data_IF_918385757595
#
_entry.id   IF_918385757595
#
_cell.length_a   1.000
_cell.length_b   1.000
_cell.length_c   1.000
_cell.angle_alpha   90.00
_cell.angle_beta   90.00
_cell.angle_gamma   90.00
#
_symmetry.space_group_name_H-M   'P 1'
#
loop_
_entity.id
_entity.type
_entity.pdbx_description
1 polymer ?
#
# COMPACT_ATOMS: atom_id res chain seq x y z
N UNK A 1 15.90 29.89 -94.69
CA UNK A 1 17.35 29.44 -94.45
C UNK A 1 17.38 29.25 -92.47
N UNK A 2 18.13 28.62 -92.23
CA UNK A 2 19.69 28.70 -92.24
C UNK A 2 20.29 30.00 -92.11
N UNK A 3 20.83 30.01 -90.87
CA UNK A 3 21.55 29.79 -89.62
C UNK A 3 22.33 30.55 -88.56
N UNK A 4 22.14 30.34 -87.38
CA UNK A 4 23.83 29.75 -87.21
C UNK A 4 23.79 29.56 -85.49
N UNK A 5 24.89 28.54 -85.00
CA UNK A 5 24.77 28.35 -83.29
C UNK A 5 25.53 29.38 -82.49
N UNK A 6 25.53 29.57 -81.57
CA UNK A 6 26.64 29.57 -80.32
C UNK A 6 26.25 28.87 -78.99
N UNK A 7 27.24 28.02 -78.51
CA UNK A 7 26.92 27.34 -77.66
C UNK A 7 27.16 27.47 -76.49
N UNK A 8 27.16 27.52 -75.20
CA UNK A 8 27.43 27.44 -73.42
C UNK A 8 26.29 26.97 -72.99
N UNK A 9 27.20 26.26 -71.56
CA UNK A 9 27.26 24.74 -71.29
C UNK A 9 26.32 23.95 -70.07
N UNK A 10 26.14 22.82 -70.21
CA UNK A 10 25.80 21.98 -69.59
C UNK A 10 25.49 22.17 -67.75
N UNK A 11 24.50 22.85 -67.58
CA UNK A 11 24.39 22.74 -66.25
C UNK A 11 23.88 21.43 -65.74
N UNK A 12 24.96 20.44 -65.07
CA UNK A 12 24.37 19.22 -64.05
C UNK A 12 23.40 19.86 -63.20
N UNK A 13 21.70 19.31 -63.19
CA UNK A 13 20.79 19.26 -62.22
C UNK A 13 21.77 18.66 -60.82
N UNK A 14 21.53 18.47 -60.06
CA UNK A 14 22.06 18.53 -58.69
C UNK A 14 20.69 17.79 -58.29
N UNK A 15 20.52 16.19 -57.98
CA UNK A 15 19.26 16.41 -57.02
C UNK A 15 19.55 16.45 -55.52
N UNK A 16 18.84 17.25 -55.20
CA UNK A 16 19.08 16.98 -53.36
C UNK A 16 18.97 15.95 -52.37
N UNK A 17 19.97 16.08 -52.13
CA UNK A 17 20.11 15.22 -50.91
C UNK A 17 18.87 15.50 -50.01
N UNK A 18 18.44 14.86 -49.05
CA UNK A 18 18.12 14.27 -47.79
C UNK A 18 18.76 14.09 -46.75
N UNK A 19 18.58 15.09 -45.63
CA UNK A 19 19.65 15.56 -44.85
C UNK A 19 19.36 13.70 -43.79
N UNK A 20 20.40 13.00 -43.76
CA UNK A 20 21.15 11.79 -42.29
C UNK A 20 20.43 12.30 -41.16
N UNK A 21 19.61 11.13 -41.15
CA UNK A 21 18.87 11.50 -39.59
C UNK A 21 20.03 11.83 -38.40
N UNK A 22 19.57 12.55 -37.53
CA UNK A 22 21.04 12.51 -36.71
C UNK A 22 20.84 11.02 -35.83
N UNK A 23 21.52 10.41 -34.62
CA UNK A 23 21.44 9.35 -34.23
C UNK A 23 20.89 9.40 -33.01
N UNK A 24 19.51 8.99 -32.63
CA UNK A 24 18.70 9.12 -31.17
C UNK A 24 19.67 8.63 -30.28
N UNK A 25 20.21 8.88 -29.09
CA UNK A 25 20.64 8.67 -27.75
C UNK A 25 19.86 7.44 -27.38
N UNK A 26 20.32 6.75 -27.32
CA UNK A 26 19.90 5.35 -26.49
C UNK A 26 18.97 5.46 -25.58
N UNK A 27 17.64 4.88 -25.88
CA UNK A 27 17.00 4.07 -25.01
C UNK A 27 17.72 3.60 -23.75
N UNK A 28 18.20 4.37 -22.52
CA UNK A 28 18.17 3.62 -20.97
C UNK A 28 17.08 2.70 -21.02
N UNK A 29 17.02 1.78 -21.17
CA UNK A 29 16.33 0.46 -20.76
C UNK A 29 17.25 0.24 -19.62
N UNK A 30 16.54 0.97 -17.97
CA UNK A 30 16.98 0.50 -16.74
C UNK A 30 15.85 -0.58 -16.41
N UNK A 31 15.99 -1.56 -16.98
CA UNK A 31 15.95 -2.87 -16.61
C UNK A 31 16.84 -3.29 -15.32
N UNK A 32 15.81 -2.20 -13.92
CA UNK A 32 16.41 -2.18 -12.81
C UNK A 32 15.74 -3.55 -12.23
N UNK A 33 16.70 -5.00 -12.74
CA UNK A 33 16.27 -6.33 -11.72
C UNK A 33 16.77 -5.66 -10.25
N UNK A 34 15.75 -5.15 -9.52
CA UNK A 34 15.84 -4.95 -7.56
C UNK A 34 15.69 -6.64 -7.79
N UNK A 35 17.04 -7.33 -7.49
CA UNK A 35 16.95 -8.46 -6.97
C UNK A 35 17.19 -7.79 -5.52
N UNK A 36 15.35 -8.32 -4.67
CA UNK A 36 15.34 -8.32 -2.96
C UNK A 36 16.73 -9.15 -2.94
N UNK A 37 17.71 -8.75 -2.55
CA UNK A 37 18.71 -8.78 -1.22
C UNK A 37 17.53 -8.51 0.07
N UNK A 38 17.67 -9.99 0.94
CA UNK A 38 16.96 -10.25 1.83
C UNK A 38 18.19 -9.22 2.95
N UNK A 39 17.85 -7.83 2.93
CA UNK A 39 18.36 -7.39 4.03
C UNK A 39 17.62 -7.78 5.22
N UNK A 40 18.48 -8.55 6.19
CA UNK A 40 18.29 -9.31 7.48
C UNK A 40 17.32 -8.03 8.09
N UNK A 41 16.22 -8.64 8.16
CA UNK A 41 15.28 -8.04 9.10
C UNK A 41 16.22 -7.66 10.32
N UNK A 42 16.69 -6.68 11.01
CA UNK A 42 17.21 -6.18 12.61
C UNK A 42 15.98 -6.79 12.80
N UNK A 43 15.86 -8.13 13.83
CA UNK A 43 15.14 -8.25 14.76
C UNK A 43 14.41 -7.08 15.60
N UNK A 44 13.84 -6.48 15.23
CA UNK A 44 12.90 -5.76 16.07
C UNK A 44 12.00 -7.03 16.72
N UNK A 45 11.72 -7.58 17.95
CA UNK A 45 10.98 -8.34 18.46
C UNK A 45 9.16 -7.84 18.07
N UNK A 46 8.55 -8.20 17.49
CA UNK A 46 6.91 -7.29 17.32
C UNK A 46 6.41 -7.42 18.83
N UNK A 47 5.95 -5.71 19.54
CA UNK A 47 5.49 -5.93 20.27
C UNK A 47 4.75 -6.64 21.19
N UNK A 48 4.46 -7.07 22.26
CA UNK A 48 3.59 -7.38 23.37
C UNK A 48 2.73 -6.44 23.50
N UNK A 49 1.09 -7.10 23.65
CA UNK A 49 -0.07 -6.15 24.01
C UNK A 49 0.03 -5.89 25.66
N UNK A 50 -0.64 -4.78 26.64
CA UNK A 50 -1.07 -4.25 27.37
C UNK A 50 -2.19 -3.30 27.50
N UNK A 51 -2.99 -3.70 28.89
CA UNK A 51 -4.01 -2.61 29.23
C UNK A 51 -3.11 -1.88 29.26
N UNK A 52 -4.02 -0.31 29.09
CA UNK A 52 -3.80 0.82 29.65
C UNK A 52 -4.03 0.98 30.98
N UNK A 53 -4.47 0.50 31.76
CA UNK A 53 -4.79 0.72 33.30
C UNK A 53 -3.74 -0.22 33.90
N UNK A 54 -2.99 -1.08 33.28
CA UNK A 54 -2.39 -2.38 33.80
C UNK A 54 -2.52 -3.25 34.85
N UNK A 55 -3.90 -3.71 34.84
CA UNK A 55 -4.49 -5.04 35.27
C UNK A 55 -4.67 -6.09 34.73
N UNK A 56 -3.70 -6.00 33.43
CA UNK A 56 -3.36 -7.86 32.64
C UNK A 56 -2.12 -8.20 32.48
N UNK A 57 -1.62 -8.93 32.40
CA UNK A 57 -0.72 -9.52 32.05
C UNK A 57 0.01 -8.97 30.44
N UNK A 58 0.73 -9.55 29.82
CA UNK A 58 1.33 -8.94 28.71
C UNK A 58 0.27 -10.30 27.29
N UNK A 59 -0.20 -9.91 26.63
CA UNK A 59 -0.68 -10.68 25.86
C UNK A 59 0.07 -10.58 24.37
N UNK A 60 0.19 -11.41 23.13
CA UNK A 60 0.07 -11.83 21.74
C UNK A 60 -0.81 -11.15 20.94
N UNK A 61 -0.64 -10.65 19.95
CA UNK A 61 -1.04 -9.38 18.71
C UNK A 61 -2.75 -10.14 19.00
N UNK A 62 -2.96 -11.38 18.86
CA UNK A 62 -3.68 -12.12 17.91
C UNK A 62 -4.95 -12.91 19.19
N UNK A 63 -4.23 -12.31 20.40
CA UNK A 63 -4.92 -12.39 21.76
C UNK A 63 -5.76 -11.09 21.70
N UNK A 64 -4.62 -10.41 21.88
CA UNK A 64 -5.39 -8.47 22.21
C UNK A 64 -6.42 -8.13 20.85
N UNK A 65 -6.37 -8.77 19.85
CA UNK A 65 -7.55 -8.35 18.81
C UNK A 65 -9.00 -9.27 19.15
N UNK A 66 -8.69 -10.35 19.27
CA UNK A 66 -10.37 -11.06 20.23
C UNK A 66 -10.83 -10.61 21.48
N UNK A 67 -9.85 -10.28 22.05
CA UNK A 67 -10.35 -9.76 23.64
C UNK A 67 -10.86 -8.48 23.14
N UNK A 68 -10.59 -7.67 22.31
CA UNK A 68 -11.00 -6.24 22.04
C UNK A 68 -10.99 -5.22 23.26
N UNK A 69 -12.04 -5.44 24.11
CA UNK A 69 -11.67 -4.53 25.73
C UNK A 69 -10.55 -5.07 26.78
N UNK A 70 -9.80 -4.75 27.22
CA UNK A 70 -9.48 -5.11 28.09
C UNK A 70 -9.97 -6.02 29.42
N UNK A 71 -10.02 -6.80 30.04
CA UNK A 71 -10.68 -7.28 31.27
C UNK A 71 -11.00 -6.48 32.18
N UNK A 72 -9.76 -5.50 33.01
CA UNK A 72 -9.95 -4.05 33.14
C UNK A 72 -10.31 -2.61 32.85
N UNK A 73 -11.34 -3.12 32.07
CA UNK A 73 -11.84 -1.64 31.00
C UNK A 73 -10.83 -1.13 30.54
N UNK A 74 -9.65 -0.96 30.36
CA UNK A 74 -8.59 -0.27 29.53
C UNK A 74 -8.58 -0.98 28.04
N UNK A 75 -7.71 0.31 27.45
CA UNK A 75 -7.51 -0.51 25.95
C UNK A 75 -5.93 -1.03 25.87
N UNK A 76 -6.20 -2.02 24.87
CA UNK A 76 -4.99 -2.74 24.50
C UNK A 76 -3.68 -2.18 23.68
N UNK A 77 -2.61 -1.86 23.81
CA UNK A 77 -1.53 -0.64 23.92
C UNK A 77 -0.76 -1.64 23.26
N UNK A 78 0.21 -1.59 22.83
CA UNK A 78 1.68 -2.17 22.27
C UNK A 78 2.91 -1.78 23.51
N UNK A 79 3.27 -2.49 24.11
CA UNK A 79 4.67 -2.07 25.19
C UNK A 79 5.19 -1.40 24.91
N UNK A 80 5.86 -1.39 23.60
CA UNK A 80 6.47 0.03 22.92
C UNK A 80 5.83 0.40 21.27
N UNK A 81 6.04 1.36 21.11
CA UNK A 81 5.88 2.03 19.50
C UNK A 81 6.79 1.46 18.67
N UNK A 82 6.54 0.93 17.81
CA UNK A 82 7.88 -0.15 16.92
C UNK A 82 8.08 1.11 16.10
N UNK A 83 9.74 1.59 16.07
CA UNK A 83 10.42 2.46 15.44
C UNK A 83 10.70 2.11 13.78
N UNK A 84 10.17 2.76 12.90
CA UNK A 84 10.61 3.06 11.71
C UNK A 84 11.81 2.93 11.58
N UNK A 85 12.20 2.07 10.30
CA UNK A 85 13.49 2.12 9.63
C UNK A 85 14.12 3.60 9.34
N UNK A 86 15.25 4.24 9.52
CA UNK A 86 15.06 5.60 8.55
C UNK A 86 15.58 5.77 7.55
N UNK A 87 15.45 4.40 6.94
CA UNK A 87 15.70 5.01 5.37
C UNK A 87 14.04 4.54 4.68
N UNK A 88 13.10 4.55 5.56
CA UNK A 88 11.65 4.19 4.90
C UNK A 88 10.82 5.67 4.74
N UNK A 89 10.87 6.56 4.44
CA UNK A 89 10.60 7.67 3.40
C UNK A 89 10.80 7.44 2.44
N UNK A 90 12.07 7.22 2.49
CA UNK A 90 12.66 7.16 0.67
C UNK A 90 11.92 5.67 0.12
N UNK A 91 11.90 4.23 0.50
CA UNK A 91 11.73 3.53 0.90
C UNK A 91 10.49 2.94 0.07
N UNK A 92 9.30 3.63 0.85
CA UNK A 92 8.01 3.38 1.06
C UNK A 92 7.09 4.18 -0.04
N UNK A 93 7.75 5.74 -0.76
CA UNK A 93 7.42 6.36 -1.06
C UNK A 93 6.85 6.15 -2.15
N UNK A 94 7.08 4.70 -3.05
CA UNK A 94 6.89 3.85 -4.55
C UNK A 94 5.68 3.03 -4.01
N UNK A 95 5.40 2.63 -3.05
CA UNK A 95 4.32 1.40 -2.74
C UNK A 95 2.94 2.20 -3.15
N UNK A 96 2.42 0.57 -3.34
CA UNK A 96 1.16 0.69 -3.06
C UNK A 96 0.22 1.15 -1.68
N UNK A 97 -1.06 1.11 -1.95
CA UNK A 97 -1.22 1.48 -0.22
C UNK A 97 -1.56 0.19 0.54
N UNK A 98 -1.75 -1.61 -0.21
CA UNK A 98 -1.07 -2.43 0.23
C UNK A 98 0.27 -2.95 0.91
N UNK A 99 1.13 -2.49 -0.60
CA UNK A 99 2.13 -3.06 0.47
C UNK A 99 2.93 -1.96 1.14
N UNK A 100 2.11 -0.70 1.92
CA UNK A 100 2.57 0.05 1.98
C UNK A 100 1.80 -0.21 4.11
N UNK A 101 0.86 -1.02 3.96
CA UNK A 101 0.08 -1.17 5.08
C UNK A 101 0.26 -2.64 5.36
N UNK A 102 1.24 -3.41 4.51
CA UNK A 102 1.97 -4.63 4.90
C UNK A 102 3.19 -3.92 5.99
N UNK A 103 3.84 -3.44 5.16
CA UNK A 103 5.27 -2.69 6.04
C UNK A 103 5.01 -1.90 7.29
N UNK A 104 4.03 -1.12 7.51
CA UNK A 104 3.57 -0.66 8.67
C UNK A 104 3.37 -2.21 9.75
N UNK A 105 2.31 -2.44 9.39
CA UNK A 105 1.28 -3.71 10.11
C UNK A 105 2.49 -5.08 10.39
N UNK A 106 3.34 -4.56 9.36
CA UNK A 106 3.81 -6.36 10.00
C UNK A 106 5.35 -5.80 11.23
N UNK A 107 4.91 -4.42 11.25
CA UNK A 107 6.12 -3.99 12.97
C UNK A 107 5.17 -4.26 13.87
N UNK A 108 4.05 -4.76 13.83
CA UNK A 108 3.02 -4.86 14.93
C UNK A 108 2.72 -6.37 15.18
N UNK A 109 2.38 -6.71 14.00
CA UNK A 109 2.29 -8.04 13.83
C UNK A 109 3.41 -9.63 13.85
N UNK A 110 3.52 -9.83 14.91
CA UNK A 110 4.63 -10.67 14.59
C UNK A 110 4.95 -12.38 13.78
N UNK A 111 5.83 -11.86 12.88
CA UNK A 111 5.64 -13.21 11.81
C UNK A 111 5.13 -14.62 12.21
N UNK A 112 5.71 -15.07 13.62
CA UNK A 112 5.22 -16.49 14.63
C UNK A 112 3.60 -16.29 14.63
N UNK A 113 2.59 -15.24 15.28
CA UNK A 113 1.59 -15.32 14.91
C UNK A 113 0.94 -15.51 13.59
N UNK A 114 1.02 -14.48 12.67
CA UNK A 114 0.42 -13.95 11.45
C UNK A 114 1.47 -14.63 10.25
N UNK A 115 1.86 -15.35 9.36
CA UNK A 115 3.16 -15.28 8.46
C UNK A 115 2.50 -14.14 7.54
N UNK A 116 3.94 -14.08 6.62
CA UNK A 116 4.09 -12.63 5.64
C UNK A 116 3.29 -12.99 4.71
N UNK A 117 2.87 -14.06 4.33
CA UNK A 117 1.81 -14.64 3.06
C UNK A 117 0.84 -14.29 2.98
N UNK A 118 0.06 -14.56 4.77
CA UNK A 118 -1.12 -14.66 4.98
C UNK A 118 -1.55 -13.05 5.50
N UNK A 119 -0.45 -12.78 5.88
CA UNK A 119 -0.69 -10.99 6.48
C UNK A 119 -1.28 -10.26 4.97
N UNK A 120 -0.22 -10.60 3.79
CA UNK A 120 -0.59 -9.88 2.58
C UNK A 120 -1.23 -10.19 2.42
N UNK A 121 -2.28 -11.19 2.26
CA UNK A 121 -3.52 -12.03 1.67
C UNK A 121 -4.71 -11.26 2.61
N UNK A 122 -4.69 -11.34 3.49
CA UNK A 122 -5.58 -10.78 4.32
C UNK A 122 -5.46 -9.44 4.09
N UNK A 123 -4.56 -7.96 4.15
CA UNK A 123 -4.63 -7.03 3.71
C UNK A 123 -5.18 -6.83 1.84
N UNK A 124 -4.31 -7.62 0.99
CA UNK A 124 -5.53 -7.73 -0.03
C UNK A 124 -6.61 -7.78 -0.45
N UNK A 125 -7.32 -8.74 0.62
CA UNK A 125 -8.18 -9.08 0.34
C UNK A 125 -9.14 -7.94 1.32
N UNK A 126 -9.03 -7.33 1.85
CA UNK A 126 -9.33 -6.20 2.63
C UNK A 126 -9.67 -4.83 2.19
N UNK A 127 -8.42 -4.58 1.07
CA UNK A 127 -8.66 -3.35 0.25
C UNK A 127 -9.18 -3.98 -1.07
N UNK A 128 -9.69 -5.10 -1.82
CA UNK A 128 -9.67 -5.23 -3.16
C UNK A 128 -11.38 -5.10 -2.95
N UNK A 129 -12.50 -4.68 -2.05
CA UNK A 129 -13.54 -3.50 -2.21
C UNK A 129 -14.09 -2.27 -2.73
N UNK A 130 -12.67 -1.58 -2.05
CA UNK A 130 -12.66 0.00 -2.71
C UNK A 130 -12.64 0.54 -4.15
N UNK A 131 -13.29 1.38 -4.35
CA UNK A 131 -13.76 1.71 -5.35
C UNK A 131 -12.74 2.36 -6.58
N UNK A 132 -11.79 2.67 -5.45
CA UNK A 132 -10.42 3.74 -5.80
C UNK A 132 -9.33 2.74 -5.96
N UNK A 133 -8.35 3.03 -7.38
CA UNK A 133 -7.03 1.94 -7.26
C UNK A 133 -6.16 2.64 -6.53
N UNK A 134 -6.19 3.57 -5.93
CA UNK A 134 -5.69 4.12 -4.53
C UNK A 134 -5.82 3.88 -3.50
N UNK A 135 -7.25 3.39 -3.40
CA UNK A 135 -7.74 3.09 -1.70
C UNK A 135 -7.88 3.89 -1.01
N UNK A 136 -6.88 5.29 -0.70
CA UNK A 136 -7.03 7.15 -0.35
C UNK A 136 -6.49 7.42 -0.86
N UNK A 137 -7.17 8.26 -2.20
CA UNK A 137 -6.60 8.95 -2.77
C UNK A 137 -6.70 10.64 -2.20
N UNK A 138 -5.22 11.02 -2.76
CA UNK A 138 -5.25 12.76 -1.91
C UNK A 138 -5.65 13.33 -3.44
N UNK A 139 -6.45 14.31 -3.30
CA UNK A 139 -7.33 15.11 -4.16
C UNK A 139 -6.99 16.95 -3.81
N UNK A 140 -6.29 17.68 -4.62
CA UNK A 140 -5.87 18.72 -4.36
C UNK A 140 -7.36 19.55 -4.68
N UNK A 141 -7.66 20.77 -3.85
CA UNK A 141 -9.10 21.29 -3.89
C UNK A 141 -8.56 23.04 -4.63
N UNK A 142 -7.63 23.29 -4.06
CA UNK A 142 -6.62 24.66 -4.44
C UNK A 142 -5.08 24.10 -4.29
N UNK A 143 -4.36 25.27 -4.46
CA UNK A 143 -2.59 25.23 -4.30
C UNK A 143 -2.11 25.08 -2.38
N UNK A 144 -3.11 25.05 -1.99
CA UNK A 144 -2.68 24.83 -0.56
C UNK A 144 -3.53 23.95 0.26
N UNK A 145 -4.95 23.35 -0.48
CA UNK A 145 -5.23 22.61 0.15
C UNK A 145 -5.66 21.05 -0.07
N UNK A 146 -5.73 20.37 0.58
CA UNK A 146 -5.99 18.80 -0.26
C UNK A 146 -6.57 18.20 0.76
N UNK A 147 -7.54 17.15 0.46
CA UNK A 147 -8.54 16.29 1.09
C UNK A 147 -8.03 14.88 0.82
N UNK A 148 -8.24 14.02 1.65
CA UNK A 148 -7.52 12.72 1.89
C UNK A 148 -9.04 12.15 1.59
N UNK A 149 -9.13 11.40 0.88
CA UNK A 149 -10.56 10.52 0.59
C UNK A 149 -10.84 9.25 0.95
N UNK A 150 -11.69 9.23 1.99
CA UNK A 150 -11.60 7.70 2.19
C UNK A 150 -13.05 7.27 2.40
N UNK A 151 -13.74 7.41 1.45
CA UNK A 151 -15.08 7.05 1.32
C UNK A 151 -15.19 6.16 0.18
N UNK A 152 -14.18 5.36 -0.26
CA UNK A 152 -13.99 4.56 -1.87
C UNK A 152 -14.47 3.06 -1.23
N UNK A 153 -14.32 2.63 0.35
CA UNK A 153 -14.97 1.78 0.53
C UNK A 153 -16.21 1.23 0.76
N UNK A 154 -16.48 -0.32 1.08
CA UNK A 154 -18.23 -0.79 -0.08
C UNK A 154 -19.42 0.31 1.20
N UNK A 155 -19.10 0.87 1.99
CA UNK A 155 -19.97 2.09 2.81
C UNK A 155 -19.66 3.45 2.77
N UNK A 156 -19.07 3.54 1.93
CA UNK A 156 -18.81 5.13 1.46
C UNK A 156 -18.16 6.08 3.25
N UNK A 157 -17.57 5.13 3.50
CA UNK A 157 -17.29 5.81 5.35
C UNK A 157 -15.61 5.64 5.30
N UNK A 158 -15.26 6.02 6.22
CA UNK A 158 -13.73 6.35 6.33
C UNK A 158 -13.59 4.89 7.62
N UNK A 159 -14.60 4.16 7.90
CA UNK A 159 -14.46 3.64 8.94
C UNK A 159 -14.30 2.26 8.44
N UNK A 160 -14.61 1.72 6.94
CA UNK A 160 -14.11 1.09 5.96
C UNK A 160 -13.02 0.54 5.95
N UNK A 161 -11.70 1.48 6.02
CA UNK A 161 -10.57 0.98 5.83
C UNK A 161 -10.26 0.03 7.16
N UNK A 162 -10.71 0.45 8.14
CA UNK A 162 -10.65 -0.72 9.37
C UNK A 162 -11.06 -1.87 9.75
N UNK A 163 -12.30 -1.35 9.11
CA UNK A 163 -13.25 -2.74 9.54
C UNK A 163 -13.27 -3.77 8.58
N UNK A 164 -12.84 -3.52 7.55
CA UNK A 164 -12.75 -4.81 6.00
C UNK A 164 -11.81 -5.51 6.70
N UNK A 165 -10.51 -5.00 7.42
CA UNK A 165 -9.42 -5.07 7.72
C UNK A 165 -9.26 -6.03 8.98
N UNK A 166 -10.43 -5.62 9.84
CA UNK A 166 -10.82 -6.58 11.07
C UNK A 166 -11.67 -7.78 11.02
N UNK A 167 -12.37 -7.75 9.98
CA UNK A 167 -13.39 -8.56 9.73
C UNK A 167 -12.48 -9.18 8.98
N UNK A 168 -11.49 -9.36 7.59
CA UNK A 168 -10.88 -10.44 7.85
C UNK A 168 -9.38 -11.33 8.61
N UNK A 169 -9.48 -10.35 9.28
CA UNK A 169 -8.56 -10.55 10.46
C UNK A 169 -9.02 -11.42 11.43
N UNK A 170 -10.17 -11.09 11.83
CA UNK A 170 -10.87 -12.13 13.05
C UNK A 170 -11.55 -13.47 12.05
N UNK A 171 -11.50 -13.75 10.94
CA UNK A 171 -11.96 -14.62 10.00
C UNK A 171 -10.71 -15.87 10.25
N UNK A 172 -9.67 -14.74 9.47
CA UNK A 172 -8.16 -15.36 10.15
C UNK A 172 -7.94 -16.18 11.53
N UNK A 173 -7.72 -15.27 12.64
CA UNK A 173 -7.21 -15.66 13.61
C UNK A 173 -8.67 -16.82 14.10
N UNK A 174 -9.73 -16.93 14.28
CA UNK A 174 -10.79 -18.10 14.35
C UNK A 174 -10.41 -19.34 13.64
N UNK A 175 -10.37 -19.02 12.46
CA UNK A 175 -10.25 -20.22 12.03
C UNK A 175 -8.75 -20.90 12.18
N UNK A 176 -7.52 -20.06 12.28
CA UNK A 176 -6.04 -20.71 13.15
C UNK A 176 -6.44 -21.05 14.66
N UNK A 177 -7.81 -21.00 14.83
CA UNK A 177 -7.65 -21.66 16.78
C UNK A 177 -8.85 -22.54 16.17
N UNK A 178 -9.57 -23.02 15.33
CA UNK A 178 -10.59 -24.23 15.61
C UNK A 178 -11.90 -23.43 16.05
N UNK A 179 -11.78 -22.60 15.95
CA UNK A 179 -13.10 -21.67 16.84
C UNK A 179 -14.01 -21.55 14.86
N UNK A 180 -15.59 -21.95 15.36
CA UNK A 180 -16.18 -22.14 14.15
C UNK A 180 -17.18 -20.77 14.30
N UNK A 181 -17.29 -20.46 15.56
CA UNK A 181 -18.26 -18.95 15.47
C UNK A 181 -18.02 -17.58 16.45
N UNK A 182 -18.25 -16.79 15.69
CA UNK A 182 -18.20 -15.41 16.75
C UNK A 182 -19.16 -14.46 16.18
N UNK A 183 -19.75 -13.78 17.77
CA UNK A 183 -21.36 -13.43 17.83
C UNK A 183 -20.78 -11.91 17.96
N UNK A 184 -21.16 -11.43 16.59
CA UNK A 184 -20.54 -9.77 17.24
C UNK A 184 -22.19 -8.98 17.37
N UNK A 185 -22.59 -8.24 18.48
CA UNK A 185 -23.66 -7.66 18.95
C UNK A 185 -22.74 -5.66 18.66
N UNK A 186 -23.68 -5.21 18.18
CA UNK A 186 -23.45 -3.85 17.98
C UNK A 186 -24.51 -3.05 18.46
N UNK A 187 -24.79 -1.77 18.97
CA UNK A 187 -25.86 -0.62 18.89
C UNK A 187 -24.97 0.29 17.94
N UNK A 188 -25.65 1.05 16.67
CA UNK A 188 -25.29 2.20 16.34
C UNK A 188 -26.34 3.31 15.90
N UNK A 189 -25.81 4.39 15.99
CA UNK A 189 -26.44 5.60 15.57
C UNK A 189 -26.50 6.07 14.03
N UNK A 190 -25.80 5.02 12.90
CA UNK A 190 -25.33 5.37 11.70
C UNK A 190 -24.78 4.18 11.40
N UNK A 191 -23.26 5.25 10.44
CA UNK A 191 -22.62 4.66 9.63
C UNK A 191 -21.57 3.68 10.66
N UNK A 192 -21.33 3.47 11.61
CA UNK A 192 -20.68 2.41 12.55
C UNK A 192 -21.04 0.76 12.23
N UNK A 193 -22.30 0.92 12.14
CA UNK A 193 -23.07 -0.41 11.89
C UNK A 193 -23.18 -1.04 10.82
N UNK A 194 -23.03 -0.21 9.39
CA UNK A 194 -23.12 -0.51 8.12
C UNK A 194 -21.60 -1.08 8.19
N UNK A 195 -20.35 -0.14 8.38
CA UNK A 195 -19.33 -0.57 8.21
C UNK A 195 -18.66 -1.84 8.87
N UNK A 196 -19.27 -2.56 9.92
CA UNK A 196 -19.16 -3.37 10.56
C UNK A 196 -20.13 -4.89 10.42
#
# INVERSE_FOLDING_TARGET
GKSENSAAPSAARTTPQTPNPLPSPMLRSFARTLRFSRLSRSFSTAPKYVSTRGGMEEMGFGDAVLQGLASDRGLMVPTFLPQFPESAPEMWRGLSFEELAYEIMSLYVPDEEIPAEDLKDIINRSYSTFRSPDITPVVPIDDKLNVLELFHGPTFAFKDVALQFLGNLFEYLLASRGIELMTVIGATSGDTGSSA
#
